data_IF_662749489433
#
_entry.id   IF_662749489433
#
_cell.length_a   1.000
_cell.length_b   1.000
_cell.length_c   1.000
_cell.angle_alpha   90.00
_cell.angle_beta   90.00
_cell.angle_gamma   90.00
#
_symmetry.space_group_name_H-M   'P 1'
#
loop_
_entity.id
_entity.type
_entity.pdbx_description
1 polymer ?
#
# COMPACT_ATOMS: atom_id res chain seq x y z
N UNK A 1 -0.76 -21.44 19.73
CA UNK A 1 -0.87 -21.24 18.51
C UNK A 1 -0.60 -22.19 17.72
N UNK A 2 -1.34 -22.60 16.42
CA UNK A 2 -1.12 -23.42 15.31
C UNK A 2 -0.51 -22.97 14.44
N UNK A 3 0.31 -22.84 14.11
CA UNK A 3 1.20 -22.06 12.66
C UNK A 3 1.57 -23.04 12.27
N UNK A 4 2.19 -24.44 12.83
CA UNK A 4 2.83 -25.57 12.45
C UNK A 4 4.20 -25.66 13.68
N UNK A 5 5.07 -26.02 12.58
CA UNK A 5 6.63 -26.12 13.18
C UNK A 5 7.27 -25.45 12.06
N UNK A 6 8.24 -25.05 12.02
CA UNK A 6 9.64 -24.25 10.94
C UNK A 6 9.80 -25.00 9.77
N UNK A 7 9.88 -26.49 10.28
CA UNK A 7 10.57 -27.46 9.29
C UNK A 7 8.90 -28.17 8.65
N UNK A 8 7.88 -28.17 9.62
CA UNK A 8 6.41 -28.24 9.11
C UNK A 8 5.13 -27.32 9.22
N UNK A 9 5.29 -26.45 8.38
CA UNK A 9 4.15 -26.00 8.79
C UNK A 9 3.23 -25.66 8.31
N UNK A 10 1.70 -25.54 8.69
CA UNK A 10 0.64 -25.56 8.15
C UNK A 10 0.32 -24.46 6.52
N UNK A 11 0.26 -24.93 6.13
CA UNK A 11 0.28 -23.82 4.38
C UNK A 11 -1.11 -23.78 4.41
N UNK A 12 -1.75 -23.45 5.22
CA UNK A 12 -3.89 -23.36 5.26
C UNK A 12 -3.47 -21.51 5.61
N UNK A 13 -4.85 -20.82 4.96
CA UNK A 13 -4.64 -19.80 5.27
C UNK A 13 -4.79 -19.44 6.96
N UNK A 14 -4.41 -18.45 7.37
CA UNK A 14 -4.59 -17.94 9.22
C UNK A 14 -6.09 -17.64 9.34
N UNK A 15 -6.78 -18.34 10.54
CA UNK A 15 -7.88 -17.84 11.27
C UNK A 15 -7.58 -16.28 11.61
N UNK A 16 -8.75 -15.97 11.84
CA UNK A 16 -8.84 -14.36 12.83
C UNK A 16 -7.94 -14.83 13.86
N UNK A 17 -8.33 -15.55 14.45
CA UNK A 17 -7.38 -15.52 16.06
C UNK A 17 -6.54 -15.43 15.84
N UNK A 18 -5.41 -16.30 14.71
CA UNK A 18 -3.93 -16.36 14.40
C UNK A 18 -3.60 -15.12 13.85
N UNK A 19 -4.42 -14.47 12.82
CA UNK A 19 -3.66 -13.00 12.44
C UNK A 19 -3.90 -11.73 14.09
N UNK A 20 -4.85 -12.35 14.49
CA UNK A 20 -4.54 -11.38 15.67
C UNK A 20 -3.09 -11.19 16.36
N UNK A 21 -2.79 -12.71 16.38
CA UNK A 21 -1.61 -13.03 17.68
C UNK A 21 -0.57 -12.37 16.52
N UNK A 22 -0.19 -12.16 15.03
CA UNK A 22 0.96 -11.74 14.24
C UNK A 22 1.63 -10.65 14.38
N UNK A 23 2.67 -10.62 15.40
CA UNK A 23 3.53 -9.24 15.15
C UNK A 23 3.81 -8.77 14.13
N UNK A 24 3.19 -7.62 13.62
CA UNK A 24 3.59 -6.61 12.66
C UNK A 24 4.51 -6.14 12.25
N UNK A 25 5.36 -5.64 13.78
CA UNK A 25 6.44 -5.03 14.06
C UNK A 25 7.65 -5.81 13.45
N UNK A 26 7.23 -7.49 13.55
CA UNK A 26 8.64 -8.20 12.61
C UNK A 26 8.74 -8.48 11.74
N UNK A 27 7.88 -8.02 10.81
CA UNK A 27 7.44 -8.00 9.28
C UNK A 27 8.24 -6.80 8.56
N UNK A 28 9.04 -7.30 7.54
CA UNK A 28 9.22 -6.36 6.68
C UNK A 28 8.60 -6.00 5.43
N UNK A 29 7.80 -4.81 5.82
CA UNK A 29 6.41 -4.36 4.89
C UNK A 29 7.39 -3.05 3.90
N UNK A 30 8.65 -3.21 3.84
CA UNK A 30 8.78 -2.11 2.70
C UNK A 30 8.66 -1.71 1.34
N UNK A 31 8.88 -3.19 0.73
CA UNK A 31 7.93 -3.41 -0.15
C UNK A 31 6.38 -2.77 -0.72
N UNK A 32 5.82 -3.35 -0.01
CA UNK A 32 4.10 -3.54 0.19
C UNK A 32 3.91 -1.68 0.20
N UNK A 33 4.47 -1.05 1.23
CA UNK A 33 4.92 0.41 1.56
C UNK A 33 4.73 0.94 0.45
N UNK A 34 5.89 0.81 -0.19
CA UNK A 34 6.93 1.28 -1.35
C UNK A 34 5.75 1.62 -2.69
N UNK A 35 5.13 0.23 -2.99
CA UNK A 35 4.17 0.03 -3.68
C UNK A 35 2.65 1.14 -3.51
N UNK A 36 2.50 0.73 -2.51
CA UNK A 36 1.19 1.96 -2.11
C UNK A 36 1.43 3.43 -2.37
N UNK A 37 2.58 4.03 -1.76
CA UNK A 37 3.07 5.52 -1.80
C UNK A 37 3.36 5.77 -2.76
N UNK A 38 3.61 4.83 -3.87
CA UNK A 38 4.08 5.00 -5.10
C UNK A 38 3.21 5.34 -6.44
N UNK A 39 1.86 4.20 -5.97
CA UNK A 39 0.13 4.33 -6.32
C UNK A 39 -0.50 5.41 -6.20
N UNK A 40 -0.17 5.72 -4.60
CA UNK A 40 -1.21 6.84 -4.15
C UNK A 40 -0.42 7.89 -4.52
N UNK A 41 1.12 8.39 -4.80
CA UNK A 41 1.95 9.85 -5.55
C UNK A 41 1.32 9.59 -7.12
N UNK A 42 1.50 8.45 -7.67
CA UNK A 42 0.75 8.42 -9.35
C UNK A 42 -0.88 9.08 -9.38
N UNK A 43 -1.70 9.30 -8.06
CA UNK A 43 -2.79 9.26 -8.45
C UNK A 43 -2.97 10.84 -7.88
N UNK A 44 -2.19 11.01 -7.31
CA UNK A 44 -2.21 12.27 -6.35
C UNK A 44 -1.90 13.61 -7.76
N UNK A 45 -1.00 12.70 -8.47
CA UNK A 45 -0.26 13.89 -9.75
C UNK A 45 -1.42 14.18 -10.82
N UNK A 46 -2.23 13.28 -11.00
CA UNK A 46 -2.95 13.77 -12.41
C UNK A 46 -3.54 14.81 -11.84
N UNK A 47 -4.32 14.66 -10.35
CA UNK A 47 -5.32 15.72 -10.86
C UNK A 47 -4.80 16.73 -10.28
N UNK A 48 -3.57 17.03 -9.70
CA UNK A 48 -3.29 18.56 -9.37
C UNK A 48 -2.36 19.27 -11.07
N UNK A 49 -1.76 18.23 -11.66
CA UNK A 49 -1.54 18.73 -13.12
C UNK A 49 -2.73 19.43 -13.78
N UNK A 50 -3.62 18.21 -13.61
CA UNK A 50 -4.98 18.29 -14.70
C UNK A 50 -5.53 19.88 -14.56
N UNK A 51 -5.44 20.27 -12.87
CA UNK A 51 -6.26 21.26 -12.72
C UNK A 51 -5.34 22.25 -12.69
N UNK A 52 -3.78 22.28 -12.36
CA UNK A 52 -3.09 23.18 -12.70
C UNK A 52 -3.34 23.99 -14.71
N UNK A 53 -2.82 22.70 -15.08
CA UNK A 53 -2.70 22.89 -16.55
C UNK A 53 -3.95 23.60 -16.80
N UNK A 54 -5.36 23.49 -16.42
CA UNK A 54 -6.35 24.44 -16.54
C UNK A 54 -6.46 25.69 -16.18
N UNK A 55 -6.06 26.19 -15.10
CA UNK A 55 -5.76 27.33 -14.76
C UNK A 55 -4.90 28.03 -15.50
N UNK A 56 -3.62 27.52 -15.71
CA UNK A 56 -2.75 28.29 -16.90
C UNK A 56 -3.59 28.72 -18.47
N UNK A 57 -4.23 27.82 -18.77
CA UNK A 57 -4.62 28.00 -19.95
C UNK A 57 -5.35 28.90 -20.24
N UNK A 58 -6.49 28.96 -18.94
CA UNK A 58 -7.51 29.70 -18.76
C UNK A 58 -6.72 31.04 -18.92
N UNK A 59 -5.59 31.42 -17.98
CA UNK A 59 -5.05 32.87 -17.84
C UNK A 59 -4.02 33.10 -19.51
N UNK A 60 -3.65 32.15 -20.11
CA UNK A 60 -3.31 32.30 -21.72
C UNK A 60 -4.25 33.02 -22.49
N UNK A 61 -5.73 32.61 -22.52
CA UNK A 61 -6.35 33.09 -23.21
C UNK A 61 -7.11 34.55 -22.62
N UNK A 62 -6.28 35.65 -21.40
CA UNK A 62 -7.29 36.33 -21.68
C UNK A 62 -6.17 37.26 -21.88
#
# INVERSE_FOLDING_TARGET
MNFGTPECPKCRGLTVEELQKVDFTKINMDELFGDILTKAQNSMNKDIIAGIKNKVHRMQQM
#
